data_IF_799876822076
#
_entry.id   IF_799876822076
#
_cell.length_a   1.000
_cell.length_b   1.000
_cell.length_c   1.000
_cell.angle_alpha   90.00
_cell.angle_beta   90.00
_cell.angle_gamma   90.00
#
_symmetry.space_group_name_H-M   'P 1'
#
loop_
_entity.id
_entity.type
_entity.pdbx_description
1 polymer ?
#
# COMPACT_ATOMS: atom_id res chain seq x y z
N UNK A 1 -19.80 -4.48 -7.87
CA UNK A 1 -20.22 -5.12 -8.68
C UNK A 1 -18.83 -6.64 -9.65
N UNK A 2 -18.23 -5.59 -9.66
CA UNK A 2 -16.74 -5.73 -10.17
C UNK A 2 -16.11 -6.88 -9.68
N UNK A 3 -15.80 -6.25 -8.13
CA UNK A 3 -15.16 -6.81 -7.12
C UNK A 3 -15.57 -7.93 -6.98
N UNK A 4 -16.91 -8.46 -6.66
CA UNK A 4 -17.49 -9.94 -6.15
C UNK A 4 -17.18 -10.95 -7.98
N UNK A 5 -16.47 -10.41 -8.83
CA UNK A 5 -15.61 -11.49 -9.50
C UNK A 5 -14.33 -11.34 -9.64
N UNK A 6 -13.89 -10.93 -8.59
CA UNK A 6 -12.18 -10.68 -8.54
C UNK A 6 -12.10 -11.77 -7.58
N UNK A 7 -11.41 -12.75 -7.74
CA UNK A 7 -11.27 -13.87 -7.04
C UNK A 7 -9.52 -14.00 -6.62
N UNK A 8 -8.62 -13.35 -6.86
CA UNK A 8 -7.03 -13.41 -6.54
C UNK A 8 -6.52 -11.77 -6.97
N UNK A 9 -5.83 -11.40 -6.40
CA UNK A 9 -4.77 -10.49 -6.58
C UNK A 9 -3.87 -11.15 -8.18
N UNK A 10 -4.16 -11.78 -8.50
CA UNK A 10 -3.17 -12.61 -10.17
C UNK A 10 -4.42 -11.95 -11.33
N UNK A 11 -5.67 -12.39 -10.32
CA UNK A 11 -6.85 -12.13 -12.14
C UNK A 11 -7.28 -10.25 -11.59
N UNK A 12 -7.01 -9.59 -10.96
CA UNK A 12 -7.18 -8.67 -10.29
C UNK A 12 -6.02 -7.51 -11.53
N UNK A 13 -4.94 -8.36 -11.15
CA UNK A 13 -3.70 -7.40 -12.28
C UNK A 13 -3.80 -7.79 -13.14
N UNK A 14 -4.47 -9.03 -13.99
CA UNK A 14 -4.62 -9.06 -15.68
C UNK A 14 -5.53 -8.41 -15.72
N UNK A 15 -6.04 -7.91 -15.22
CA UNK A 15 -7.22 -6.72 -15.90
C UNK A 15 -7.02 -5.77 -15.61
N UNK A 16 -6.03 -4.90 -15.32
CA UNK A 16 -5.82 -3.44 -14.68
C UNK A 16 -5.42 -3.13 -16.40
N UNK A 17 -5.64 -1.74 -16.61
CA UNK A 17 -5.79 -0.99 -17.66
C UNK A 17 -4.24 -0.03 -17.35
N UNK A 18 -3.66 0.15 -18.29
CA UNK A 18 -2.27 1.00 -17.39
C UNK A 18 -1.33 0.39 -16.36
N UNK A 19 -0.56 1.46 -15.91
CA UNK A 19 0.50 0.93 -14.94
C UNK A 19 -0.17 0.68 -13.48
N UNK A 20 -0.06 -0.44 -12.62
CA UNK A 20 -1.08 -1.20 -11.49
C UNK A 20 -0.21 -0.18 -10.38
N UNK A 21 -1.30 0.45 -9.65
CA UNK A 21 -0.80 1.07 -8.25
C UNK A 21 -1.78 0.40 -7.19
N UNK A 22 -0.32 -0.35 -6.72
CA UNK A 22 -0.69 -0.73 -5.06
C UNK A 22 -0.36 -0.11 -3.79
N UNK A 23 -1.00 -0.28 -3.10
CA UNK A 23 -0.68 -0.04 -1.58
C UNK A 23 -0.16 -1.54 -0.46
N UNK A 24 0.65 -1.72 -0.07
CA UNK A 24 0.86 -2.92 0.57
C UNK A 24 1.23 -2.46 2.06
N UNK A 25 0.35 -2.83 2.75
CA UNK A 25 0.19 -2.72 4.41
C UNK A 25 1.19 -3.89 5.53
N UNK A 26 2.11 -3.60 5.78
CA UNK A 26 2.74 -4.88 6.88
C UNK A 26 2.86 -4.15 8.32
N UNK A 27 1.88 -4.72 8.72
CA UNK A 27 1.76 -4.64 10.70
C UNK A 27 0.34 -3.53 11.05
N UNK A 28 -0.27 -3.17 9.82
CA UNK A 28 -1.74 -2.59 10.11
C UNK A 28 -2.39 -3.23 10.68
N UNK A 29 -2.97 -2.98 11.96
CA UNK A 29 -3.66 -3.45 12.85
C UNK A 29 -4.79 -3.26 13.47
N UNK A 30 -5.14 -1.92 13.44
CA UNK A 30 -5.90 -1.10 13.87
C UNK A 30 -6.72 -0.68 12.84
N UNK A 31 -8.20 -0.70 12.86
CA UNK A 31 -8.88 -0.61 12.03
C UNK A 31 -9.37 0.56 11.85
N UNK A 32 -8.88 1.62 12.38
CA UNK A 32 -9.29 2.91 11.93
C UNK A 32 -8.41 2.77 10.60
N UNK A 33 -7.45 2.79 11.34
CA UNK A 33 -6.14 2.70 10.42
C UNK A 33 -6.25 1.89 9.02
N UNK A 34 -6.91 0.47 8.70
CA UNK A 34 -7.03 0.01 7.44
C UNK A 34 -7.94 1.14 7.14
N UNK A 35 -9.46 1.55 7.39
CA UNK A 35 -10.03 1.93 6.97
C UNK A 35 -9.81 3.71 6.49
N UNK A 36 -9.05 4.07 7.32
CA UNK A 36 -8.48 5.25 6.62
C UNK A 36 -7.47 5.04 4.79
N UNK A 37 -6.62 4.25 5.16
CA UNK A 37 -5.64 3.42 3.74
C UNK A 37 -6.29 3.27 3.05
N UNK A 38 -8.01 2.52 3.23
CA UNK A 38 -8.68 2.07 1.81
C UNK A 38 -9.13 3.26 1.47
N UNK A 39 -9.58 3.98 2.56
CA UNK A 39 -10.32 5.37 1.70
C UNK A 39 -9.59 6.34 0.68
N UNK A 40 -7.77 6.37 1.32
CA UNK A 40 -7.12 7.21 0.23
C UNK A 40 -7.01 6.27 -0.80
N UNK A 41 -6.79 5.07 -0.83
CA UNK A 41 -6.47 4.30 -1.60
C UNK A 41 -7.54 4.69 -2.74
N UNK A 42 -8.14 4.69 -2.28
CA UNK A 42 -9.97 4.24 -3.54
C UNK A 42 -9.39 5.38 -4.09
N UNK A 43 -9.55 7.20 -3.13
CA UNK A 43 -9.25 8.33 -3.63
C UNK A 43 -8.19 8.26 -4.92
N UNK A 44 -7.45 7.68 -4.77
CA UNK A 44 -5.83 8.14 -5.04
C UNK A 44 -5.59 7.05 -6.66
N UNK A 45 -6.68 6.00 -6.71
CA UNK A 45 -6.92 5.31 -7.69
C UNK A 45 -5.86 3.96 -7.91
N UNK A 46 -6.10 4.10 -6.80
CA UNK A 46 -4.77 2.58 -6.60
C UNK A 46 -5.81 1.60 -7.18
N UNK A 47 -5.36 0.44 -7.46
CA UNK A 47 -6.10 -0.94 -7.71
C UNK A 47 -6.53 -2.09 -6.91
N UNK A 48 -5.53 -2.01 -5.75
CA UNK A 48 -5.62 -3.32 -4.85
C UNK A 48 -5.02 -2.50 -3.11
N UNK A 49 -5.41 -2.86 -2.22
CA UNK A 49 -4.38 -3.22 -0.66
C UNK A 49 -4.21 -4.33 -0.82
N UNK A 50 -2.89 -4.79 -0.35
CA UNK A 50 -2.38 -5.97 0.30
C UNK A 50 -1.91 -6.24 1.60
N UNK A 51 -1.96 -7.07 1.93
CA UNK A 51 -1.68 -6.96 3.73
C UNK A 51 -1.48 -8.92 4.16
N UNK A 52 -0.54 -8.85 4.73
CA UNK A 52 -0.37 -10.51 5.47
C UNK A 52 -1.24 -11.13 6.12
N UNK A 53 -1.92 -11.80 6.30
CA UNK A 53 -2.98 -12.64 7.27
C UNK A 53 -2.47 -12.50 8.69
N UNK A 54 -1.07 -12.81 9.06
CA UNK A 54 -0.71 -12.67 10.08
C UNK A 54 -0.58 -11.77 11.18
N UNK A 55 -0.52 -10.29 10.14
CA UNK A 55 -0.12 -8.85 11.13
C UNK A 55 -0.86 -7.89 9.98
N UNK A 56 -2.47 -8.11 10.08
CA UNK A 56 -3.43 -7.65 9.84
C UNK A 56 -4.81 -7.54 10.23
N UNK A 57 -5.56 -6.70 9.86
CA UNK A 57 -6.74 -6.70 10.63
C UNK A 57 -7.64 -7.16 9.34
N UNK A 58 -9.31 -7.44 9.32
CA UNK A 58 -10.00 -7.88 8.19
C UNK A 58 -10.90 -6.29 8.39
N UNK A 59 -12.02 -6.41 7.75
CA UNK A 59 -13.00 -5.49 7.14
C UNK A 59 -13.54 -5.80 7.81
N UNK A 60 -13.96 -4.84 9.39
CA UNK A 60 -15.45 -5.15 10.14
C UNK A 60 -16.30 -3.85 10.08
N UNK A 61 -17.46 -3.56 10.91
CA UNK A 61 -17.92 -2.11 11.02
C UNK A 61 -17.42 -1.16 10.95
N UNK A 62 -16.36 -1.09 12.28
CA UNK A 62 -15.39 0.01 12.06
C UNK A 62 -14.34 0.53 10.92
N UNK A 63 -14.26 -0.52 10.39
CA UNK A 63 -13.59 -0.40 8.75
C UNK A 63 -13.91 -0.16 8.55
N UNK A 64 -15.59 -0.25 7.69
CA UNK A 64 -16.50 -0.22 6.62
C UNK A 64 -16.87 1.52 7.08
N UNK A 65 -17.05 1.79 8.26
CA UNK A 65 -17.43 2.98 8.73
C UNK A 65 -16.39 4.07 8.39
N UNK A 66 -14.80 3.92 8.55
CA UNK A 66 -13.68 4.75 8.49
C UNK A 66 -13.71 4.98 6.74
N UNK A 67 -13.60 3.93 6.37
CA UNK A 67 -13.35 3.34 4.73
C UNK A 67 -14.57 4.68 4.05
N UNK A 68 -15.37 5.12 4.52
CA UNK A 68 -17.08 5.65 3.79
C UNK A 68 -17.01 4.95 2.61
N UNK A 69 -17.56 3.65 2.64
CA UNK A 69 -17.80 2.52 1.23
C UNK A 69 -16.33 2.27 0.31
N UNK A 70 -15.29 2.98 0.52
CA UNK A 70 -14.21 2.41 -0.19
C UNK A 70 -13.93 1.28 0.48
N UNK A 71 -14.54 0.48 1.48
CA UNK A 71 -14.33 -1.12 1.80
C UNK A 71 -14.85 -1.65 1.19
N UNK A 72 -15.92 -1.03 0.37
CA UNK A 72 -16.73 -2.81 -1.11
C UNK A 72 -16.34 -1.62 -1.83
N UNK A 73 -15.44 -1.45 -2.61
CA UNK A 73 -14.95 -0.57 -3.83
C UNK A 73 -13.26 -0.49 -4.22
N UNK A 74 -12.88 -0.88 -2.49
CA UNK A 74 -10.93 -1.14 -2.77
C UNK A 74 -10.92 -2.71 -2.18
N UNK A 75 -10.43 -3.46 -3.68
CA UNK A 75 -9.59 -4.52 -3.35
C UNK A 75 -8.90 -4.71 -2.03
N UNK A 76 -9.07 -5.36 -1.41
CA UNK A 76 -8.83 -5.99 -0.78
C UNK A 76 -7.81 -7.30 -0.14
N UNK A 77 -6.62 -7.82 -0.13
CA UNK A 77 -6.15 -9.21 -0.35
C UNK A 77 -5.41 -9.33 0.71
N UNK A 78 -5.89 -10.37 1.97
CA UNK A 78 -5.21 -10.75 2.92
C UNK A 78 -3.80 -12.02 2.60
N UNK A 79 -3.08 -11.86 2.35
CA UNK A 79 -2.29 -12.61 1.79
C UNK A 79 -1.34 -13.50 2.91
N UNK A 80 -0.97 -14.93 2.56
CA UNK A 80 -0.60 -15.76 3.87
C UNK A 80 1.24 -15.45 3.86
N UNK A 81 1.71 -15.09 2.47
CA UNK A 81 3.41 -15.04 2.65
C UNK A 81 3.48 -13.55 2.06
N UNK A 82 3.61 -12.37 2.44
CA UNK A 82 4.06 -11.57 2.04
C UNK A 82 5.09 -11.50 1.40
N UNK A 83 6.01 -11.58 1.19
CA UNK A 83 7.64 -11.60 1.04
C UNK A 83 7.50 -12.81 -0.54
N UNK A 84 6.42 -13.84 -0.37
CA UNK A 84 6.46 -14.17 -1.78
C UNK A 84 5.32 -13.65 -2.66
N UNK A 85 4.45 -12.92 -1.85
CA UNK A 85 3.49 -12.19 -2.90
C UNK A 85 4.25 -10.93 -3.60
N UNK A 86 4.87 -9.91 -2.87
CA UNK A 86 6.07 -8.95 -3.19
C UNK A 86 6.96 -9.65 -4.35
N UNK A 87 7.94 -10.71 -4.19
CA UNK A 87 8.42 -11.48 -5.23
C UNK A 87 7.33 -12.13 -6.48
N UNK A 88 6.52 -11.77 -6.60
CA UNK A 88 5.13 -12.42 -7.11
C UNK A 88 5.17 -10.85 -8.12
N UNK A 89 5.08 -10.08 -7.29
CA UNK A 89 4.64 -8.78 -8.16
C UNK A 89 6.04 -8.24 -8.80
N UNK A 90 7.33 -8.23 -8.16
CA UNK A 90 8.18 -8.03 -8.91
C UNK A 90 8.38 -9.08 -10.48
N UNK A 91 8.03 -10.43 -10.29
CA UNK A 91 8.01 -10.79 -11.27
C UNK A 91 7.03 -10.40 -12.81
N UNK A 92 6.13 -9.64 -12.29
CA UNK A 92 5.39 -8.68 -12.88
C UNK A 92 5.94 -7.59 -13.93
N UNK A 93 7.12 -7.28 -12.85
CA UNK A 93 7.34 -5.81 -13.37
C UNK A 93 7.06 -4.80 -12.75
N UNK A 94 6.55 -5.20 -11.39
CA UNK A 94 5.76 -4.13 -10.43
C UNK A 94 7.03 -3.17 -9.54
N UNK A 95 7.47 -2.40 -9.05
CA UNK A 95 8.30 -1.62 -8.43
C UNK A 95 8.19 -1.70 -7.08
N UNK A 96 8.24 -2.27 -6.24
CA UNK A 96 7.95 -2.60 -4.56
C UNK A 96 9.33 -1.56 -3.92
N UNK A 97 8.56 -0.21 -3.70
CA UNK A 97 9.40 0.83 -2.56
C UNK A 97 8.50 0.37 -1.44
N UNK A 98 9.62 0.37 -0.64
CA UNK A 98 9.30 0.68 0.86
C UNK A 98 9.70 2.01 1.54
N UNK A 99 8.22 2.36 2.30
CA UNK A 99 8.47 3.69 2.77
C UNK A 99 9.61 3.74 4.20
N UNK A 100 10.34 4.08 4.32
CA UNK A 100 11.39 4.47 5.43
C UNK A 100 12.25 5.28 5.64
N UNK A 101 12.20 5.80 7.24
CA UNK A 101 12.66 7.26 7.29
C UNK A 101 14.29 7.77 7.30
N UNK A 102 14.90 6.34 7.15
CA UNK A 102 16.33 6.33 7.07
C UNK A 102 16.60 6.25 5.16
N UNK A 103 15.64 6.50 4.31
CA UNK A 103 16.27 6.29 3.06
C UNK A 103 16.82 7.46 2.69
N UNK A 104 17.98 7.05 2.05
CA UNK A 104 18.53 8.59 1.29
C UNK A 104 17.56 9.26 0.14
N UNK A 105 16.60 8.60 -0.57
CA UNK A 105 16.06 8.91 -1.61
C UNK A 105 14.71 9.01 -1.13
N UNK A 106 14.39 10.64 -1.79
CA UNK A 106 12.52 10.44 -0.96
C UNK A 106 11.79 10.02 -1.82
N UNK A 107 10.35 10.65 -1.39
CA UNK A 107 9.33 9.63 -1.85
C UNK A 107 9.47 10.62 -3.38
N UNK A 108 9.84 11.64 -3.23
CA UNK A 108 9.49 12.64 -4.32
C UNK A 108 10.33 13.00 -5.49
N UNK A 109 11.65 12.02 -5.28
CA UNK A 109 12.74 11.57 -6.27
C UNK A 109 12.01 10.21 -7.21
N UNK A 110 11.13 9.49 -6.78
CA UNK A 110 10.82 8.35 -7.12
C UNK A 110 10.09 8.81 -8.11
N UNK A 111 10.33 7.69 -9.34
CA UNK A 111 9.26 7.39 -10.38
C UNK A 111 8.47 6.56 -10.14
N UNK A 112 6.82 7.09 -10.19
CA UNK A 112 6.15 6.40 -9.58
C UNK A 112 4.60 6.58 -11.09
N UNK A 113 5.33 6.86 -12.01
CA UNK A 113 4.33 6.19 -13.29
C UNK A 113 4.76 4.98 -13.79
N UNK A 114 5.21 4.23 -13.07
CA UNK A 114 5.37 2.79 -13.87
C UNK A 114 4.57 2.05 -12.94
N UNK A 115 4.52 1.04 -13.11
CA UNK A 115 4.16 0.22 -12.35
C UNK A 115 4.50 -0.26 -11.21
N UNK A 116 3.98 0.45 -9.95
CA UNK A 116 4.43 0.11 -8.16
C UNK A 116 3.50 -0.41 -7.04
N UNK A 117 3.85 -0.96 -6.20
CA UNK A 117 3.35 -0.96 -4.95
C UNK A 117 4.15 -0.22 -3.67
N UNK A 118 3.61 0.45 -3.40
CA UNK A 118 4.15 1.00 -2.50
C UNK A 118 4.04 0.35 -1.10
N UNK A 119 5.27 0.26 -0.06
CA UNK A 119 5.34 -0.71 0.98
C UNK A 119 5.17 0.20 2.18
N UNK A 120 4.40 -0.11 3.10
CA UNK A 120 4.33 0.48 4.41
C UNK A 120 3.97 -0.12 5.38
N UNK A 121 4.88 -0.25 6.48
CA UNK A 121 4.82 -0.79 7.92
C UNK A 121 3.87 -0.11 8.86
N UNK A 122 4.01 -0.68 9.96
CA UNK A 122 2.97 -0.47 11.19
C UNK A 122 4.11 0.88 11.61
N UNK A 123 3.38 1.86 11.97
CA UNK A 123 3.95 3.33 12.87
C UNK A 123 4.74 2.85 14.04
N UNK A 124 5.48 3.22 14.34
CA UNK A 124 6.60 2.90 15.57
C UNK A 124 7.42 2.16 14.83
N UNK A 125 7.51 0.79 14.71
CA UNK A 125 8.06 -0.46 14.15
C UNK A 125 8.46 -0.70 12.75
N UNK A 126 7.57 -0.10 11.79
CA UNK A 126 7.96 0.16 10.45
C UNK A 126 7.83 -1.40 9.98
N UNK A 127 8.08 -1.48 8.77
CA UNK A 127 8.25 -3.12 8.25
C UNK A 127 9.08 -3.92 8.93
N UNK A 128 8.23 -5.00 8.90
CA UNK A 128 9.45 -5.97 9.13
C UNK A 128 10.59 -6.79 8.64
N UNK A 129 11.70 -7.14 9.20
CA UNK A 129 12.98 -7.18 8.41
C UNK A 129 12.77 -7.96 6.63
N UNK A 130 12.36 -8.81 6.46
CA UNK A 130 11.98 -9.40 5.97
C UNK A 130 11.45 -8.84 4.14
N UNK A 131 9.81 -8.14 4.67
CA UNK A 131 9.61 -7.27 3.88
C UNK A 131 10.61 -6.09 3.47
N UNK A 132 11.25 -5.64 4.27
CA UNK A 132 11.70 -4.09 3.85
C UNK A 132 12.98 -4.86 2.72
N UNK A 133 13.89 -6.45 3.12
CA UNK A 133 14.71 -6.89 2.66
C UNK A 133 13.92 -6.98 1.20
N UNK A 134 13.01 -7.80 0.82
CA UNK A 134 12.40 -7.93 0.05
C UNK A 134 12.11 -6.51 -1.28
N UNK A 135 11.90 -5.54 -0.73
CA UNK A 135 11.75 -4.04 -1.48
C UNK A 135 12.71 -4.17 -2.25
N UNK A 136 12.80 -3.93 -3.45
CA UNK A 136 13.51 -3.00 -4.90
C UNK A 136 14.31 -1.90 -4.00
N UNK A 137 13.49 -0.66 -3.32
CA UNK A 137 13.90 0.13 -2.74
C UNK A 137 13.79 0.90 -1.83
N UNK A 138 13.86 1.40 -1.41
CA UNK A 138 13.51 2.33 0.25
C UNK A 138 13.59 3.83 -0.17
N UNK A 139 12.16 4.12 0.22
CA UNK A 139 12.01 6.02 -0.10
C UNK A 139 11.36 6.40 1.14
N UNK A 140 11.85 7.63 1.57
CA UNK A 140 11.50 8.08 2.89
C UNK A 140 10.36 9.73 2.36
N UNK A 141 10.04 9.93 3.13
CA UNK A 141 8.81 11.07 3.47
C UNK A 141 9.49 12.06 4.10
N UNK A 142 10.41 13.14 3.46
CA UNK A 142 11.08 14.75 4.40
C UNK A 142 10.20 14.52 5.34
N UNK A 143 11.28 15.09 6.78
CA UNK A 143 9.96 15.66 7.47
C UNK A 143 11.18 16.91 7.90
N UNK A 144 10.14 17.51 8.45
CA UNK A 144 11.51 18.54 9.01
C UNK A 144 10.88 19.22 10.49
N UNK A 145 10.03 18.42 11.18
CA UNK A 145 10.05 18.63 12.88
C UNK A 145 10.59 17.53 13.40
N UNK A 146 10.71 17.29 14.51
CA UNK A 146 10.80 16.71 15.31
C UNK A 146 10.42 15.70 15.66
N UNK A 147 9.45 15.04 15.19
CA UNK A 147 8.95 13.52 14.74
C UNK A 147 9.15 13.42 13.33
N UNK A 148 9.54 11.78 14.19
CA UNK A 148 10.39 10.89 12.73
C UNK A 148 9.59 10.37 11.50
N UNK A 149 8.78 10.13 11.99
CA UNK A 149 7.38 9.84 11.05
C UNK A 149 6.09 9.91 10.76
N UNK A 150 5.02 10.05 10.05
CA UNK A 150 3.79 10.31 9.98
C UNK A 150 2.66 8.97 10.65
N UNK A 151 1.99 9.16 10.63
CA UNK A 151 0.55 8.00 11.40
C UNK A 151 0.62 7.14 9.37
N UNK A 152 0.21 6.04 9.96
CA UNK A 152 0.28 5.20 8.80
C UNK A 152 -0.85 5.75 7.35
N UNK A 153 -1.64 5.95 8.01
CA UNK A 153 -3.07 6.27 7.02
C UNK A 153 -2.56 7.38 6.40
N UNK A 154 -1.88 8.40 7.02
CA UNK A 154 -1.41 10.25 6.28
C UNK A 154 -0.05 9.11 5.41
N UNK A 155 0.86 8.61 5.48
CA UNK A 155 1.62 8.13 4.79
C UNK A 155 1.24 7.75 3.86
N UNK A 156 0.69 7.09 3.78
CA UNK A 156 -0.23 6.07 2.85
C UNK A 156 -1.26 7.01 1.58
N UNK A 157 -1.50 8.03 2.22
CA UNK A 157 -2.20 8.75 1.25
C UNK A 157 -0.69 9.81 0.51
N UNK A 158 -0.20 10.44 1.27
CA UNK A 158 1.02 11.16 0.91
C UNK A 158 1.85 11.05 -0.08
N UNK A 159 1.63 9.27 -0.66
CA UNK A 159 2.67 8.23 -1.17
C UNK A 159 1.59 7.78 -2.30
N UNK A 160 0.46 8.02 -2.11
CA UNK A 160 -0.24 7.73 -3.23
C UNK A 160 -0.96 9.30 -3.82
N UNK A 161 -1.36 9.85 -3.01
CA UNK A 161 -1.31 11.32 -3.94
C UNK A 161 -0.46 11.71 -4.71
N UNK A 162 0.75 11.29 -4.30
CA UNK A 162 2.14 11.70 -4.98
C UNK A 162 2.31 11.17 -6.31
N UNK A 163 1.74 9.33 -6.31
CA UNK A 163 1.98 8.71 -7.28
C UNK A 163 0.29 9.18 -8.62
N UNK A 164 -0.42 10.08 -7.71
CA UNK A 164 -1.59 10.05 -9.02
C UNK A 164 -1.06 11.84 -9.22
N UNK A 165 -0.36 12.86 -8.27
CA UNK A 165 0.10 14.14 -9.32
C UNK A 165 1.56 13.41 -9.96
N UNK A 166 2.09 11.99 -10.72
CA UNK A 166 2.76 12.40 -11.27
C UNK A 166 1.74 11.54 -12.61
N UNK A 167 0.65 11.02 -12.54
CA UNK A 167 0.26 10.18 -13.60
C UNK A 167 -0.96 10.74 -14.43
N UNK A 168 -1.20 11.68 -13.65
CA UNK A 168 -2.18 12.97 -14.30
C UNK A 168 -1.87 13.92 -14.89
#
# INVERSE_FOLDING_TARGET
>A
EALAQVHSLDDLLDEVVGPPLLLVLDGVTDPHNLGACLRVAEGAGAHAVIAPKDHAVGVNATVAKVASGAAETMPYFMVTNLARTLGELKERSIWCLGASDDAPRTLYQADLKVPVALVLGAEGAGMRQLTRKTCDELISIPMRGAVESLNVSVASGVCLYEALRQRI
#
